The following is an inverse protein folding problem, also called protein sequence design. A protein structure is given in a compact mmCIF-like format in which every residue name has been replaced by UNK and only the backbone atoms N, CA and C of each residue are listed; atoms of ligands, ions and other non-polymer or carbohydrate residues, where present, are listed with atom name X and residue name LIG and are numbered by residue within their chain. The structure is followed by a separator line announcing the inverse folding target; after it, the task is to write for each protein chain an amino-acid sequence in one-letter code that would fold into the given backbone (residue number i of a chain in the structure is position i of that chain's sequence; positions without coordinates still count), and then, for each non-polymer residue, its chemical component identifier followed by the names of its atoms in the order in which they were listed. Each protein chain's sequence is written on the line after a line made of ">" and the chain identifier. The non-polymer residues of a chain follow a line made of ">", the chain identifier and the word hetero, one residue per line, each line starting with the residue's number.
data_IF_882070502059
#
_entry.id   IF_882070502059
#
_cell.length_a   1.000
_cell.length_b   1.000
_cell.length_c   1.000
_cell.angle_alpha   90.00
_cell.angle_beta   90.00
_cell.angle_gamma   90.00
#
_symmetry.space_group_name_H-M   'P 1'
#
loop_
_entity.id
_entity.type
_entity.pdbx_description
1 polymer ?
#
# COMPACT_ATOMS: atom_id res chain seq x y z
N UNK A 1 -44.68 40.56 37.26
CA UNK A 1 -44.90 41.80 36.88
C UNK A 1 -44.43 42.07 35.33
N UNK A 2 -45.70 42.30 34.45
CA UNK A 2 -45.30 42.71 32.95
C UNK A 2 -44.28 41.52 32.27
N UNK A 3 -44.93 41.06 30.99
CA UNK A 3 -46.09 41.57 29.71
C UNK A 3 -45.37 42.47 28.74
N UNK A 4 -44.47 41.36 27.40
CA UNK A 4 -44.65 42.42 26.28
C UNK A 4 -43.77 41.61 25.00
N UNK A 5 -44.09 41.44 24.09
CA UNK A 5 -45.65 41.51 23.34
C UNK A 5 -45.17 41.48 21.56
N UNK A 6 -45.13 40.22 20.94
CA UNK A 6 -45.90 40.33 19.62
C UNK A 6 -45.37 40.81 18.49
N UNK A 7 -45.39 40.65 17.22
CA UNK A 7 -45.24 40.96 15.89
C UNK A 7 -44.85 39.53 15.07
N UNK A 8 -45.74 38.88 14.52
CA UNK A 8 -46.73 39.50 13.05
C UNK A 8 -46.30 39.66 11.95
N UNK A 9 -46.13 38.71 11.22
CA UNK A 9 -46.29 38.43 9.90
C UNK A 9 -46.99 37.09 9.16
N UNK A 10 -47.83 36.86 8.51
CA UNK A 10 -48.48 37.04 7.15
C UNK A 10 -47.71 36.50 6.15
N UNK A 11 -48.07 35.20 5.20
CA UNK A 11 -49.38 34.87 4.54
C UNK A 11 -49.98 33.85 3.45
N UNK A 12 -50.74 33.37 3.66
CA UNK A 12 -51.04 32.76 2.61
C UNK A 12 -50.29 31.87 1.44
N UNK A 13 -51.13 30.25 0.71
CA UNK A 13 -52.95 30.01 0.62
C UNK A 13 -52.63 29.05 0.22
N UNK A 14 -53.75 27.61 0.51
CA UNK A 14 -53.80 26.93 -0.67
C UNK A 14 -54.98 25.81 -0.04
N UNK A 15 -56.22 26.14 0.32
CA UNK A 15 -57.20 25.41 0.00
C UNK A 15 -57.97 24.50 -1.23
N UNK A 16 -57.91 23.33 -0.89
CA UNK A 16 -59.39 22.95 -1.44
C UNK A 16 -60.00 21.65 -0.82
N UNK A 17 -61.29 22.05 -0.80
CA UNK A 17 -62.31 21.29 0.14
C UNK A 17 -62.95 20.26 -1.02
N UNK A 18 -64.04 19.29 -0.68
CA UNK A 18 -64.51 18.67 -0.91
C UNK A 18 -65.73 17.86 -0.33
N UNK A 19 -66.65 17.65 0.88
CA UNK A 19 -67.75 17.29 1.51
C UNK A 19 -68.23 15.79 0.69
N UNK A 20 -68.66 15.21 1.57
CA UNK A 20 -70.09 14.73 2.23
C UNK A 20 -70.27 13.06 2.57
N UNK A 21 -70.92 13.30 3.67
CA UNK A 21 -71.38 11.91 4.50
C UNK A 21 -72.33 11.19 3.28
N UNK A 22 -72.51 9.80 3.57
CA UNK A 22 -73.67 9.34 3.69
C UNK A 22 -73.77 7.58 4.60
N UNK A 23 -74.29 7.65 5.42
CA UNK A 23 -74.67 5.94 6.24
C UNK A 23 -76.22 5.51 5.74
N UNK A 24 -76.00 4.69 5.34
CA UNK A 24 -77.47 3.69 4.99
C UNK A 24 -77.28 2.20 4.16
N UNK A 25 -77.59 1.31 5.15
CA UNK A 25 -77.75 0.09 4.95
C UNK A 25 -78.63 -0.67 3.86
N UNK A 26 -77.95 -2.16 3.60
CA UNK A 26 -78.55 -3.17 3.53
C UNK A 26 -77.98 -4.19 2.66
N UNK A 27 -77.64 -5.57 2.55
CA UNK A 27 -77.70 -6.84 1.53
C UNK A 27 -76.55 -7.85 2.20
N UNK A 28 -76.98 -8.11 3.84
CA UNK A 28 -76.23 -9.28 4.34
C UNK A 28 -76.22 -10.89 3.89
N UNK A 29 -75.91 -10.81 2.75
CA UNK A 29 -76.30 -12.39 1.78
C UNK A 29 -74.70 -12.25 1.23
N UNK A 30 -73.96 -11.53 0.96
CA UNK A 30 -72.62 -11.41 -0.31
C UNK A 30 -71.51 -11.04 0.70
N UNK A 31 -71.79 -10.22 2.10
CA UNK A 31 -70.38 -10.22 2.69
C UNK A 31 -69.45 -10.99 3.30
N UNK A 32 -70.38 -12.36 4.01
CA UNK A 32 -69.43 -13.49 4.10
C UNK A 32 -68.31 -14.08 2.89
N UNK A 33 -68.82 -14.12 2.18
CA UNK A 33 -68.32 -14.92 0.99
C UNK A 33 -67.02 -13.91 0.67
N UNK A 34 -67.21 -12.58 0.51
CA UNK A 34 -66.22 -11.98 0.55
C UNK A 34 -65.07 -11.50 1.48
N UNK A 35 -65.59 -11.47 2.96
CA UNK A 35 -64.57 -11.65 4.02
C UNK A 35 -64.07 -12.83 4.05
N UNK A 36 -64.51 -14.25 3.90
CA UNK A 36 -64.43 -15.48 3.13
C UNK A 36 -62.74 -15.35 2.32
N UNK A 37 -62.98 -14.73 1.48
CA UNK A 37 -62.27 -14.28 0.12
C UNK A 37 -61.41 -13.96 0.41
N UNK A 38 -61.41 -12.75 1.17
CA UNK A 38 -60.03 -11.79 1.73
C UNK A 38 -59.31 -12.06 2.86
N UNK A 39 -59.95 -13.53 3.53
CA UNK A 39 -59.37 -14.45 4.45
C UNK A 39 -58.36 -14.73 3.99
N UNK A 40 -59.07 -15.76 2.87
CA UNK A 40 -58.13 -16.51 2.05
C UNK A 40 -57.00 -16.23 1.36
N UNK A 41 -57.42 -15.20 0.60
CA UNK A 41 -56.15 -14.38 0.34
C UNK A 41 -55.07 -13.58 1.07
N UNK A 42 -55.59 -13.60 2.22
CA UNK A 42 -54.59 -12.77 3.03
C UNK A 42 -53.43 -13.94 3.89
N UNK A 43 -54.22 -14.98 4.32
CA UNK A 43 -53.59 -16.25 4.10
C UNK A 43 -53.22 -16.72 3.21
N UNK A 44 -52.83 -16.70 2.37
CA UNK A 44 -52.34 -16.93 0.82
C UNK A 44 -50.80 -15.73 0.52
N UNK A 45 -51.43 -14.31 0.99
CA UNK A 45 -50.42 -13.80 1.12
C UNK A 45 -49.07 -13.53 2.36
N UNK A 46 -49.56 -14.27 3.40
CA UNK A 46 -49.14 -14.66 4.51
C UNK A 46 -47.78 -16.00 4.61
N UNK A 47 -49.03 -17.35 3.84
CA UNK A 47 -47.70 -18.10 3.45
C UNK A 47 -46.88 -18.04 2.10
N UNK A 48 -46.83 -16.78 1.26
CA UNK A 48 -46.25 -16.42 0.43
C UNK A 48 -44.71 -15.30 0.69
N UNK A 49 -45.05 -15.00 1.52
CA UNK A 49 -44.62 -14.20 3.00
C UNK A 49 -43.27 -15.05 3.35
N UNK A 50 -44.47 -16.18 3.83
CA UNK A 50 -43.09 -17.56 4.78
C UNK A 50 -42.35 -18.24 4.23
N UNK A 51 -42.17 -18.15 2.58
CA UNK A 51 -41.93 -18.88 1.52
C UNK A 51 -40.81 -18.18 0.46
N UNK A 52 -40.91 -17.19 0.71
CA UNK A 52 -40.03 -16.23 -0.28
C UNK A 52 -38.98 -15.86 0.67
N UNK A 53 -38.50 -15.89 1.93
CA UNK A 53 -37.20 -16.04 2.65
C UNK A 53 -36.61 -17.20 1.43
N UNK A 54 -36.00 -16.56 0.21
CA UNK A 54 -34.90 -17.49 -0.63
C UNK A 54 -33.61 -17.69 0.51
N UNK A 55 -33.42 -18.85 0.76
CA UNK A 55 -32.30 -19.21 1.49
C UNK A 55 -30.79 -18.52 1.16
N UNK A 56 -31.05 -18.29 -0.32
CA UNK A 56 -29.81 -17.33 -0.97
C UNK A 56 -30.07 -15.79 -1.29
N UNK A 57 -30.86 -15.19 -0.38
CA UNK A 57 -31.48 -14.07 -0.40
C UNK A 57 -29.85 -12.84 -0.08
N UNK A 58 -29.00 -12.69 -0.89
CA UNK A 58 -27.90 -12.51 -0.59
C UNK A 58 -27.42 -11.50 -0.18
N UNK A 59 -28.59 -10.60 0.79
CA UNK A 59 -28.70 -9.59 1.37
C UNK A 59 -28.61 -9.95 3.17
N UNK A 60 -28.27 -10.74 3.29
CA UNK A 60 -27.72 -11.63 4.38
C UNK A 60 -27.74 -10.01 5.39
N UNK A 61 -27.96 -9.59 6.28
CA UNK A 61 -27.69 -8.60 6.99
C UNK A 61 -26.39 -8.66 8.18
N UNK A 62 -25.48 -9.06 7.05
CA UNK A 62 -24.10 -9.19 7.33
C UNK A 62 -23.93 -7.97 8.31
N UNK A 63 -23.13 -7.81 9.79
CA UNK A 63 -22.59 -6.47 10.52
C UNK A 63 -21.55 -6.45 10.05
N UNK A 64 -21.07 -5.26 10.39
CA UNK A 64 -19.71 -4.70 10.09
C UNK A 64 -18.68 -5.64 10.46
N UNK A 65 -18.49 -5.94 11.30
CA UNK A 65 -17.73 -6.92 12.95
C UNK A 65 -18.02 -8.38 11.84
N UNK A 66 -18.66 -9.07 11.58
CA UNK A 66 -18.38 -10.32 10.79
C UNK A 66 -17.64 -10.17 8.98
N UNK A 67 -17.80 -9.05 8.72
CA UNK A 67 -17.17 -9.05 7.49
C UNK A 67 -16.15 -8.73 7.34
N UNK A 68 -15.07 -7.80 8.57
CA UNK A 68 -13.97 -7.83 9.00
C UNK A 68 -13.47 -9.40 9.15
N UNK A 69 -14.47 -9.98 10.29
CA UNK A 69 -13.68 -11.11 10.48
C UNK A 69 -13.42 -12.18 9.38
N UNK A 70 -14.38 -12.16 8.92
CA UNK A 70 -13.96 -12.88 7.24
C UNK A 70 -13.16 -12.20 6.37
N UNK A 71 -13.09 -10.85 5.96
CA UNK A 71 -11.52 -10.55 5.79
C UNK A 71 -10.16 -10.77 6.38
N UNK A 72 -10.18 -10.84 7.79
CA UNK A 72 -9.02 -10.93 8.54
C UNK A 72 -8.61 -12.59 8.17
N UNK A 73 -9.87 -13.64 7.95
CA UNK A 73 -9.59 -14.72 8.22
C UNK A 73 -8.75 -14.79 6.52
N UNK A 74 -9.32 -14.64 5.54
CA UNK A 74 -9.33 -14.62 4.27
C UNK A 74 -7.59 -14.04 3.88
N UNK A 75 -7.48 -13.03 4.44
CA UNK A 75 -5.91 -11.87 4.58
C UNK A 75 -5.11 -12.94 4.98
N UNK A 76 -5.19 -13.15 6.19
CA UNK A 76 -4.45 -14.71 6.83
C UNK A 76 -3.80 -15.76 6.27
N UNK A 77 -5.07 -16.68 5.79
CA UNK A 77 -4.83 -17.75 4.94
C UNK A 77 -4.23 -17.53 4.10
N UNK A 78 -4.66 -16.04 2.75
CA UNK A 78 -3.75 -15.79 1.75
C UNK A 78 -2.53 -15.48 1.46
N UNK A 79 -2.16 -15.21 2.62
CA UNK A 79 -0.62 -13.86 3.25
C UNK A 79 -0.20 -14.27 4.59
N UNK A 80 -0.04 -15.50 4.40
CA UNK A 80 0.97 -15.92 5.40
C UNK A 80 1.88 -14.72 6.34
N UNK A 81 2.37 -14.45 5.14
CA UNK A 81 3.86 -14.01 5.52
C UNK A 81 3.77 -12.47 5.73
N UNK A 82 2.35 -11.99 5.64
CA UNK A 82 2.19 -10.54 6.09
C UNK A 82 1.96 -10.21 7.71
N UNK A 83 1.41 -11.59 8.32
CA UNK A 83 1.06 -11.98 9.23
C UNK A 83 2.51 -12.25 10.45
N UNK A 84 3.32 -12.37 9.69
CA UNK A 84 5.15 -12.75 10.00
C UNK A 84 5.58 -11.59 9.76
N UNK A 85 6.09 -10.73 10.26
CA UNK A 85 7.06 -9.59 10.09
C UNK A 85 8.35 -10.16 9.64
N UNK A 86 8.75 -10.63 8.55
CA UNK A 86 10.53 -11.20 8.31
C UNK A 86 10.79 -10.29 8.10
N UNK A 87 11.57 -9.54 9.00
CA UNK A 87 13.16 -8.64 8.39
C UNK A 87 14.06 -9.58 8.17
N UNK A 88 14.49 -9.16 6.74
CA UNK A 88 15.50 -9.77 6.23
C UNK A 88 16.91 -9.41 7.20
N UNK A 89 17.23 -10.82 7.29
CA UNK A 89 18.40 -10.45 8.57
C UNK A 89 19.68 -10.30 7.45
N UNK A 90 19.99 -8.95 7.06
CA UNK A 90 21.50 -8.85 6.61
C UNK A 90 22.70 -9.26 7.08
N UNK A 91 23.06 -9.32 6.44
CA UNK A 91 24.58 -10.22 7.23
C UNK A 91 25.69 -8.97 7.12
N UNK A 92 25.94 -8.51 8.04
CA UNK A 92 27.14 -7.64 8.61
C UNK A 92 28.38 -7.15 7.19
N UNK A 93 28.57 -6.42 6.99
CA UNK A 93 29.85 -6.02 5.58
C UNK A 93 31.10 -6.69 6.31
N UNK A 94 31.81 -7.37 5.74
CA UNK A 94 33.28 -7.67 5.63
C UNK A 94 33.76 -7.15 4.89
N UNK A 95 34.64 -5.75 5.62
CA UNK A 95 35.61 -5.15 5.52
C UNK A 95 36.79 -5.97 5.38
N UNK A 96 37.77 -5.50 4.01
CA UNK A 96 39.28 -5.67 4.36
C UNK A 96 40.23 -4.87 3.08
N UNK A 97 41.28 -4.84 4.47
CA UNK A 97 42.68 -3.50 3.90
C UNK A 97 43.02 -4.10 3.14
N UNK A 98 43.51 -3.67 1.54
CA UNK A 98 44.16 -4.61 0.42
C UNK A 98 44.98 -3.70 0.26
N UNK A 99 45.24 -1.95 0.39
CA UNK A 99 46.35 -1.62 0.82
C UNK A 99 45.85 -0.18 1.63
N UNK A 100 47.12 0.79 2.00
CA UNK A 100 46.89 2.11 2.56
C UNK A 100 45.79 2.77 2.28
N UNK A 101 45.69 2.23 1.00
CA UNK A 101 44.72 3.42 0.10
C UNK A 101 43.00 2.90 -0.72
N UNK A 102 43.03 1.20 -0.52
CA UNK A 102 42.23 0.27 -1.00
C UNK A 102 41.20 -0.65 0.09
N UNK A 103 40.10 -0.03 0.08
CA UNK A 103 39.10 -1.18 0.98
C UNK A 103 38.66 -1.96 -0.29
N UNK A 104 39.08 -3.54 0.21
CA UNK A 104 37.64 -4.45 -0.29
C UNK A 104 36.94 -4.89 0.38
N UNK A 105 35.48 -4.44 -0.10
CA UNK A 105 34.04 -5.45 0.48
C UNK A 105 34.45 -7.11 -0.02
N UNK A 106 34.39 -7.71 0.90
CA UNK A 106 33.89 -9.41 0.45
C UNK A 106 32.58 -9.90 -0.01
N UNK A 107 32.35 -9.35 0.62
CA UNK A 107 30.44 -10.02 0.70
C UNK A 107 29.95 -9.16 0.26
N UNK A 108 30.25 -8.70 -0.81
CA UNK A 108 29.33 -7.52 -1.28
C UNK A 108 28.12 -8.19 -1.93
N UNK A 109 28.50 -8.98 -3.36
CA UNK A 109 27.46 -10.15 -3.98
C UNK A 109 26.55 -10.77 -2.91
N UNK A 110 26.98 -11.17 -1.51
CA UNK A 110 25.82 -11.83 -0.94
C UNK A 110 24.88 -10.82 -0.12
N UNK A 111 25.32 -10.04 -0.38
CA UNK A 111 24.25 -8.54 0.52
C UNK A 111 23.11 -8.13 -0.55
N UNK A 112 23.64 -8.01 -1.73
CA UNK A 112 23.31 -7.40 -2.93
C UNK A 112 22.15 -9.06 -3.28
N UNK A 113 22.62 -10.12 -3.24
CA UNK A 113 21.69 -10.86 -3.95
C UNK A 113 20.53 -11.05 -2.37
N UNK A 114 20.90 -11.14 -1.12
CA UNK A 114 20.03 -11.00 0.12
C UNK A 114 18.81 -9.76 -0.22
N UNK A 115 19.41 -8.96 -0.81
CA UNK A 115 18.44 -7.73 -0.57
C UNK A 115 17.50 -7.44 -1.70
N UNK A 116 17.77 -8.93 -3.34
CA UNK A 116 17.41 -9.17 -3.93
C UNK A 116 17.51 -7.81 -5.05
N UNK A 117 18.69 -7.35 -5.20
CA UNK A 117 18.98 -5.78 -5.88
C UNK A 117 20.05 -6.51 -6.53
N UNK A 118 20.13 -5.56 -8.05
CA UNK A 118 21.26 -5.84 -9.24
C UNK A 118 22.42 -4.49 -8.86
N UNK A 119 23.64 -5.64 -8.25
CA UNK A 119 25.04 -5.03 -8.12
C UNK A 119 25.46 -4.30 -8.38
N UNK A 120 25.09 -3.32 -9.71
CA UNK A 120 25.08 -2.23 -11.05
C UNK A 120 24.50 -0.88 -9.80
N UNK A 121 23.72 -1.38 -9.33
CA UNK A 121 22.59 -0.34 -8.92
C UNK A 121 22.98 0.15 -7.19
N UNK A 122 23.68 -1.17 -6.99
CA UNK A 122 23.92 -0.47 -5.04
C UNK A 122 25.17 -0.34 -5.54
N UNK A 123 26.34 -0.59 -6.26
CA UNK A 123 27.37 0.04 -6.84
C UNK A 123 27.23 1.25 -6.92
N UNK A 124 26.52 1.63 -8.14
CA UNK A 124 26.37 3.18 -8.37
C UNK A 124 25.76 3.91 -6.66
N UNK A 125 24.84 3.34 -5.72
CA UNK A 125 24.66 4.14 -5.34
C UNK A 125 25.37 4.68 -3.63
N UNK A 126 26.67 3.58 -3.48
CA UNK A 126 27.80 3.38 -2.69
C UNK A 126 28.85 4.60 -3.67
N UNK A 127 29.22 4.70 -4.40
CA UNK A 127 29.97 5.41 -5.43
C UNK A 127 29.65 7.23 -5.46
N UNK A 128 28.11 6.96 -5.79
CA UNK A 128 28.08 8.28 -5.35
C UNK A 128 27.78 9.20 -3.78
N UNK A 129 27.00 8.43 -2.77
CA UNK A 129 27.43 8.41 -1.53
C UNK A 129 28.84 8.87 -0.99
N UNK A 130 29.51 7.98 -1.42
CA UNK A 130 31.26 7.95 -0.76
C UNK A 130 32.09 9.26 -1.54
N UNK A 131 31.39 9.35 -2.93
CA UNK A 131 32.34 10.39 -3.56
C UNK A 131 33.43 9.95 -3.80
N UNK A 132 33.54 8.46 -4.44
CA UNK A 132 34.90 7.51 -4.64
C UNK A 132 34.52 7.11 -5.73
N UNK A 133 35.58 6.72 -6.32
CA UNK A 133 36.24 5.23 -7.67
C UNK A 133 35.91 4.39 -7.13
N UNK A 134 35.14 3.29 -7.91
CA UNK A 134 35.60 2.03 -7.09
C UNK A 134 35.30 0.69 -8.43
N UNK A 135 35.87 -0.43 -8.31
CA UNK A 135 35.56 -1.37 -9.32
C UNK A 135 35.04 -2.82 -8.60
N UNK A 136 34.41 -3.21 -9.48
CA UNK A 136 33.76 -4.61 -8.86
C UNK A 136 34.70 -6.02 -9.59
N UNK A 137 35.63 -6.53 -8.92
CA UNK A 137 36.34 -7.32 -8.97
C UNK A 137 35.31 -8.54 -9.80
N UNK A 138 36.57 -9.33 -10.32
CA UNK A 138 35.52 -10.57 -11.01
C UNK A 138 35.09 -11.86 -10.12
N UNK A 139 35.81 -11.73 -9.01
CA UNK A 139 35.08 -12.78 -8.07
C UNK A 139 33.68 -11.45 -7.53
N UNK A 140 33.48 -10.86 -8.12
CA UNK A 140 32.58 -10.01 -7.68
C UNK A 140 32.33 -9.55 -6.01
N UNK A 141 33.64 -9.40 -5.63
CA UNK A 141 34.06 -8.29 -4.47
C UNK A 141 34.68 -6.96 -5.09
N UNK A 142 33.80 -5.89 -3.84
CA UNK A 142 33.90 -4.70 -3.94
C UNK A 142 35.19 -4.29 -3.71
N UNK A 143 36.15 -3.34 -5.02
CA UNK A 143 37.18 -2.56 -4.49
C UNK A 143 36.55 -1.16 -4.53
N UNK A 144 36.99 -0.85 -3.20
CA UNK A 144 36.43 1.17 -2.84
C UNK A 144 38.24 1.63 -2.84
N UNK A 145 38.43 3.00 -3.36
CA UNK A 145 39.41 3.76 -3.08
C UNK A 145 39.03 4.18 -1.88
N UNK A 146 40.22 4.49 -1.13
CA UNK A 146 40.36 4.87 0.74
C UNK A 146 40.31 4.16 1.86
N UNK A 147 40.60 4.63 2.50
CA UNK A 147 40.03 3.63 3.65
C UNK A 147 39.09 3.70 4.72
N UNK A 148 37.93 3.13 4.58
CA UNK A 148 36.75 2.86 5.49
C UNK A 148 36.26 2.09 6.23
N UNK A 149 35.59 2.11 7.52
CA UNK A 149 35.74 1.91 8.64
C UNK A 149 34.26 0.79 8.62
N UNK A 150 34.04 -0.48 8.74
CA UNK A 150 33.01 -1.00 8.50
C UNK A 150 31.36 -0.31 9.06
N UNK A 151 31.79 0.06 10.77
CA UNK A 151 30.44 0.60 10.80
C UNK A 151 29.68 2.49 9.78
N UNK A 152 30.81 2.76 9.19
CA UNK A 152 30.17 4.31 8.33
C UNK A 152 29.71 3.20 7.25
N UNK A 153 30.53 1.70 6.54
CA UNK A 153 29.60 1.49 5.30
C UNK A 153 28.39 0.87 5.63
N UNK A 154 28.26 0.03 6.81
CA UNK A 154 26.81 0.08 7.41
C UNK A 154 25.55 0.90 7.55
N UNK A 155 26.18 2.05 7.71
CA UNK A 155 24.95 3.13 8.47
C UNK A 155 24.82 3.74 6.61
N UNK A 156 25.36 3.71 5.54
CA UNK A 156 25.60 3.71 4.36
C UNK A 156 24.01 2.40 3.82
N UNK A 157 24.80 1.26 4.09
CA UNK A 157 23.82 0.50 3.75
C UNK A 157 22.93 0.55 4.29
N UNK A 158 22.17 0.94 5.72
CA UNK A 158 21.07 1.29 6.35
C UNK A 158 20.27 2.58 5.58
N UNK A 159 20.84 3.14 5.18
CA UNK A 159 20.19 4.28 4.26
C UNK A 159 19.66 3.87 2.95
N UNK A 160 20.34 2.70 1.95
CA UNK A 160 20.26 2.40 0.89
C UNK A 160 18.20 1.14 1.36
N UNK A 161 18.69 0.77 2.29
CA UNK A 161 17.66 -0.23 2.65
C UNK A 161 16.08 0.65 3.03
N UNK A 162 16.01 1.81 3.54
CA UNK A 162 15.54 2.65 4.02
C UNK A 162 14.94 2.78 2.51
N UNK A 163 15.31 3.70 1.60
CA UNK A 163 15.46 4.25 0.62
C UNK A 163 14.70 3.12 -0.77
N UNK A 164 15.68 2.54 -1.07
CA UNK A 164 15.96 1.02 -2.57
C UNK A 164 14.81 -0.36 -1.69
N UNK A 165 14.59 -0.51 -0.92
CA UNK A 165 14.57 -1.96 -0.36
C UNK A 165 13.19 -1.74 0.11
N UNK A 166 12.77 -1.01 1.03
CA UNK A 166 11.44 -1.49 1.88
C UNK A 166 10.48 -1.01 1.38
N UNK A 167 9.62 -1.24 1.26
CA UNK A 167 8.12 -0.76 0.97
C UNK A 167 7.86 0.61 1.70
N UNK A 168 7.20 1.89 1.36
CA UNK A 168 6.62 2.48 2.14
C UNK A 168 5.66 2.10 2.85
N UNK A 169 4.49 1.29 1.85
CA UNK A 169 3.21 1.11 2.38
C UNK A 169 3.11 0.10 3.27
N UNK A 170 3.78 -0.74 3.29
CA UNK A 170 3.70 -2.38 4.15
C UNK A 170 4.91 -2.38 4.76
N UNK A 171 6.17 -1.71 4.51
CA UNK A 171 7.67 -2.08 5.24
C UNK A 171 7.92 -3.18 4.90
N UNK A 172 7.17 -3.81 4.21
CA UNK A 172 8.33 -5.18 4.31
C UNK A 172 9.98 -4.97 2.57
N UNK A 173 10.72 -5.89 2.64
CA UNK A 173 11.70 -5.67 2.26
C UNK A 173 11.31 -7.00 0.97
N UNK A 174 10.20 -7.32 0.53
CA UNK A 174 9.94 -8.40 -0.76
C UNK A 174 9.47 -7.18 -1.64
N UNK A 175 10.36 -6.40 -2.05
CA UNK A 175 10.44 -5.62 -3.61
C UNK A 175 11.14 -6.04 -4.72
N UNK A 176 10.78 -5.68 -5.43
CA UNK A 176 11.71 -5.84 -6.96
C UNK A 176 12.42 -4.37 -7.27
N UNK A 177 13.16 -3.78 -7.73
CA UNK A 177 14.12 -3.10 -8.62
C UNK A 177 14.39 -2.94 -10.04
N UNK A 178 12.64 -2.06 -11.13
CA UNK A 178 12.84 -2.58 -12.15
C UNK A 178 13.17 -0.95 -12.67
N UNK A 179 13.91 -0.93 -14.06
CA UNK A 179 14.39 0.13 -14.27
C UNK A 179 13.58 0.01 -16.02
N UNK A 180 13.11 1.12 -15.77
CA UNK A 180 11.90 1.48 -17.18
C UNK A 180 13.02 2.06 -17.96
N UNK A 181 12.91 1.39 -19.20
CA UNK A 181 13.58 1.95 -20.34
C UNK A 181 13.39 3.28 -21.42
N UNK A 182 11.53 3.90 -20.94
CA UNK A 182 11.00 4.97 -21.62
C UNK A 182 11.16 6.03 -21.01
N UNK A 183 11.31 6.11 -19.42
CA UNK A 183 11.21 7.05 -18.24
C UNK A 183 12.44 7.09 -17.77
N UNK A 184 13.64 6.45 -18.32
CA UNK A 184 15.08 5.76 -17.49
C UNK A 184 15.10 6.29 -15.68
N UNK A 185 13.70 5.90 -15.40
CA UNK A 185 13.87 6.12 -14.22
C UNK A 185 13.49 4.33 -13.44
N UNK A 186 13.75 4.34 -11.73
CA UNK A 186 13.50 3.34 -11.18
C UNK A 186 12.58 2.99 -10.58
N UNK A 187 11.93 1.92 -10.82
CA UNK A 187 10.04 1.69 -10.10
C UNK A 187 10.32 0.56 -9.17
N UNK A 188 10.27 0.51 -7.99
CA UNK A 188 10.11 -0.24 -6.46
C UNK A 188 8.62 -1.18 -6.71
N UNK A 189 8.69 -2.35 -7.35
CA UNK A 189 7.37 -3.36 -7.25
C UNK A 189 7.20 -3.65 -5.57
N UNK A 190 6.11 -3.82 -5.08
CA UNK A 190 6.02 -4.49 -3.63
C UNK A 190 5.51 -6.27 -4.32
N UNK A 191 6.06 -7.15 -3.73
CA UNK A 191 5.20 -8.57 -3.83
C UNK A 191 4.26 -8.93 -3.14
N UNK A 192 4.07 -8.44 -1.73
CA UNK A 192 3.54 -8.83 -0.79
C UNK A 192 2.48 -7.88 -0.98
N UNK A 193 2.57 -6.51 -1.26
CA UNK A 193 1.21 -5.42 -1.36
C UNK A 193 0.66 -4.91 -2.94
N UNK A 194 1.71 -5.50 -3.66
CA UNK A 194 1.45 -4.99 -5.12
C UNK A 194 1.45 -3.73 -5.43
N UNK A 195 2.44 -2.89 -4.40
CA UNK A 195 2.49 -1.16 -4.23
C UNK A 195 3.13 -1.09 -5.44
N UNK A 196 3.62 -0.07 -6.51
CA UNK A 196 4.52 0.54 -7.22
C UNK A 196 4.88 1.95 -7.11
N UNK A 197 6.29 1.78 -6.81
CA UNK A 197 6.89 3.32 -6.52
C UNK A 197 7.73 3.65 -7.37
N UNK A 198 7.96 4.83 -7.97
CA UNK A 198 8.81 5.58 -8.14
C UNK A 198 9.61 5.55 -7.31
N UNK A 199 11.04 5.48 -7.65
CA UNK A 199 12.30 5.96 -6.93
C UNK A 199 13.15 6.84 -7.02
N UNK A 200 13.89 7.45 -6.12
CA UNK A 200 14.69 8.95 -6.19
C UNK A 200 15.77 8.15 -7.32
N UNK A 201 16.03 8.87 -8.37
CA UNK A 201 17.47 8.51 -9.29
C UNK A 201 18.55 8.78 -8.39
N UNK A 202 19.67 7.88 -8.52
CA UNK A 202 20.44 8.22 -7.69
C UNK A 202 21.47 9.35 -8.50
N UNK A 203 21.66 10.51 -7.91
CA UNK A 203 22.28 11.22 -8.23
C UNK A 203 24.27 11.46 -7.85
N UNK A 204 24.80 11.69 -8.51
CA UNK A 204 25.99 11.44 -8.48
C UNK A 204 26.25 12.98 -8.16
N UNK A 205 26.79 13.31 -7.08
CA UNK A 205 27.03 14.72 -6.46
C UNK A 205 28.54 15.35 -7.57
N UNK A 206 28.61 16.12 -6.98
CA UNK A 206 30.03 17.18 -7.27
C UNK A 206 31.43 15.89 -6.87
N UNK A 207 32.15 15.46 -8.07
CA UNK A 207 33.40 14.86 -7.99
C UNK A 207 35.02 15.50 -7.60
N UNK A 208 35.25 15.92 -6.78
CA UNK A 208 36.23 16.65 -6.27
C UNK A 208 37.57 15.97 -6.92
N UNK A 209 38.10 16.59 -7.79
CA UNK A 209 39.63 16.36 -8.58
C UNK A 209 40.39 15.82 -7.58
N UNK A 210 40.60 14.31 -7.39
CA UNK A 210 42.05 13.97 -6.35
C UNK A 210 43.72 14.40 -7.51
N UNK A 211 44.18 14.70 -6.28
CA UNK A 211 45.68 14.78 -7.27
C UNK A 211 46.27 13.57 -7.26
N UNK A 212 45.16 12.51 -7.44
CA UNK A 212 45.87 10.74 -8.13
C UNK A 212 44.87 11.36 -9.93
N UNK A 213 43.67 11.91 -9.64
CA UNK A 213 43.10 12.02 -11.54
C UNK A 213 44.16 13.42 -11.71
N UNK A 214 44.77 14.22 -11.08
CA UNK A 214 45.53 14.99 -11.73
C UNK A 214 46.97 14.84 -12.18
N UNK A 215 47.08 14.08 -11.61
CA UNK A 215 48.19 12.89 -11.92
C UNK A 215 48.23 12.32 -12.98
N UNK A 216 46.90 11.62 -13.12
CA UNK A 216 46.46 10.69 -14.55
C UNK A 216 46.56 11.54 -15.49
N UNK A 217 45.89 12.84 -15.68
CA UNK A 217 45.43 13.72 -16.22
C UNK A 217 46.63 14.24 -17.15
N UNK A 218 47.67 14.76 -16.61
CA UNK A 218 48.97 15.12 -16.63
C UNK A 218 49.97 13.70 -17.53
N UNK A 219 49.71 13.12 -17.36
CA UNK A 219 50.10 11.78 -17.66
C UNK A 219 49.60 10.94 -18.85
N UNK A 220 48.45 10.94 -18.97
CA UNK A 220 47.86 11.08 -20.27
C UNK A 220 47.76 11.94 -21.77
N UNK A 221 48.64 13.02 -21.08
CA UNK A 221 48.81 14.33 -22.22
C UNK A 221 50.26 14.64 -23.01
N UNK A 222 51.13 13.73 -22.51
CA UNK A 222 52.66 13.66 -22.53
C UNK A 222 52.79 12.25 -22.95
#
# INVERSE_FOLDING_TARGET
>A
KKKKKKKKDKTASGSTKKDKDASGGSASKGTGMLEEQRRLLQEQDQLQDSQSEDPFDRRAEYTYAELLERVSKLLQANNPDLVEKKRRNIKPPQLQLLSSKKTLWVNFQEICTMMQRPSEHVFQFFMAELGTEGSIDGNQRLVIRGKYVPKYIESLLRKYVVEYVTCEMCRSPNTDLNKDSGSRLYFCTCRDCGSTRSVAPIRSGYHATSRADRRAARNAKG
#
